data_IF_317420814257
#
_entry.id   IF_317420814257
#
_cell.length_a   1.000
_cell.length_b   1.000
_cell.length_c   1.000
_cell.angle_alpha   90.00
_cell.angle_beta   90.00
_cell.angle_gamma   90.00
#
_symmetry.space_group_name_H-M   'P 1'
#
loop_
_entity.id
_entity.type
_entity.pdbx_description
1 polymer ?
#
# COMPACT_ATOMS: atom_id res chain seq x y z
N UNK A 1 14.88 28.93 -10.63
CA UNK A 1 13.94 28.20 -11.03
C UNK A 1 14.39 27.14 -12.17
N UNK A 2 14.47 25.85 -11.40
CA UNK A 2 14.85 24.65 -12.21
C UNK A 2 14.57 24.57 -13.65
N UNK A 3 15.18 24.22 -15.52
CA UNK A 3 14.62 24.10 -16.03
C UNK A 3 13.96 22.83 -16.17
N UNK A 4 13.33 23.30 -17.57
CA UNK A 4 12.30 21.84 -17.85
C UNK A 4 13.23 20.30 -17.72
N UNK A 5 12.59 19.78 -17.03
CA UNK A 5 13.39 17.93 -16.92
C UNK A 5 13.07 16.96 -16.33
N UNK A 6 13.56 16.12 -16.13
CA UNK A 6 13.22 15.30 -14.96
C UNK A 6 14.38 14.84 -13.96
N UNK A 7 14.11 14.92 -12.94
CA UNK A 7 14.80 15.14 -12.10
C UNK A 7 14.47 14.05 -10.81
N UNK A 8 15.78 13.89 -10.15
CA UNK A 8 15.52 12.89 -9.10
C UNK A 8 15.74 13.85 -7.61
N UNK A 9 15.29 13.60 -6.80
CA UNK A 9 14.41 14.52 -5.68
C UNK A 9 14.84 13.57 -4.22
N UNK A 10 16.45 13.55 -3.43
CA UNK A 10 16.33 13.49 -2.42
C UNK A 10 15.46 14.02 -0.99
N UNK A 11 14.81 13.27 -0.26
CA UNK A 11 13.89 13.72 0.48
C UNK A 11 14.63 13.16 1.92
N UNK A 12 14.98 14.32 2.94
CA UNK A 12 15.91 13.83 4.34
C UNK A 12 15.22 14.65 5.31
N UNK A 13 14.86 13.68 6.00
CA UNK A 13 14.75 14.35 7.41
C UNK A 13 16.14 14.63 8.39
N UNK A 14 16.00 16.05 8.61
CA UNK A 14 17.09 16.11 9.17
C UNK A 14 17.36 15.84 10.87
N UNK A 15 15.62 15.36 11.36
CA UNK A 15 15.92 14.75 12.79
C UNK A 15 15.76 13.48 12.99
N UNK A 16 16.22 12.59 11.51
CA UNK A 16 16.29 11.14 11.53
C UNK A 16 15.19 10.28 11.77
N UNK A 17 13.99 10.95 11.80
CA UNK A 17 13.34 10.00 12.14
C UNK A 17 12.41 8.90 10.82
N UNK A 18 12.43 9.98 9.75
CA UNK A 18 12.17 9.26 8.52
C UNK A 18 13.15 8.74 7.43
N UNK A 19 13.07 7.91 7.25
CA UNK A 19 14.15 7.12 5.93
C UNK A 19 14.26 7.96 5.03
N UNK A 20 15.38 8.69 4.64
CA UNK A 20 15.81 9.34 3.00
C UNK A 20 15.35 8.81 2.02
N UNK A 21 14.64 9.53 1.32
CA UNK A 21 13.84 8.48 0.36
C UNK A 21 14.27 9.25 -1.07
N UNK A 22 14.02 8.73 -2.38
CA UNK A 22 14.37 9.54 -3.47
C UNK A 22 12.93 9.49 -4.31
N UNK A 23 12.51 10.43 -4.88
CA UNK A 23 11.83 10.86 -5.97
C UNK A 23 11.68 11.10 -7.18
N UNK A 24 10.97 10.54 -8.42
CA UNK A 24 11.41 11.28 -9.23
C UNK A 24 10.69 12.37 -10.09
N UNK A 25 10.28 13.43 -10.27
CA UNK A 25 9.50 14.56 -10.72
C UNK A 25 9.88 15.10 -11.81
N UNK A 26 8.61 15.49 -12.66
CA UNK A 26 9.29 16.20 -13.73
C UNK A 26 8.78 17.30 -13.72
N UNK A 27 9.63 18.60 -14.07
CA UNK A 27 9.08 20.16 -13.69
C UNK A 27 9.51 20.61 -15.71
N UNK A 28 8.26 21.37 -15.69
CA UNK A 28 7.90 22.04 -17.42
C UNK A 28 8.08 23.32 -16.67
N UNK A 29 8.43 24.58 -17.53
CA UNK A 29 8.49 25.54 -16.98
C UNK A 29 7.44 26.70 -16.93
N UNK A 30 7.08 27.26 -15.85
CA UNK A 30 5.66 27.54 -15.60
C UNK A 30 4.37 27.32 -15.56
N UNK A 31 5.00 25.86 -15.24
CA UNK A 31 3.77 25.14 -15.48
C UNK A 31 3.76 24.04 -13.80
N UNK A 32 2.87 24.09 -13.32
CA UNK A 32 2.64 23.67 -11.86
C UNK A 32 1.97 21.94 -12.69
N UNK A 33 2.79 21.06 -12.36
CA UNK A 33 2.65 19.70 -12.57
C UNK A 33 2.38 18.94 -10.77
N UNK A 34 0.76 18.59 -10.63
CA UNK A 34 0.22 17.79 -9.47
C UNK A 34 0.56 16.35 -9.32
N UNK A 35 0.71 15.45 -8.54
CA UNK A 35 0.41 14.12 -8.58
C UNK A 35 1.63 13.10 -8.61
N UNK A 36 2.99 14.00 -8.36
CA UNK A 36 4.37 13.38 -8.14
C UNK A 36 4.64 13.63 -7.11
N UNK A 37 4.18 12.64 -6.20
CA UNK A 37 4.08 12.57 -4.54
C UNK A 37 5.37 11.39 -4.13
N UNK A 38 5.86 11.69 -3.52
CA UNK A 38 6.60 10.49 -2.53
C UNK A 38 6.27 10.03 -1.18
N UNK A 39 6.13 9.65 -0.99
CA UNK A 39 5.84 8.65 0.25
C UNK A 39 6.78 8.22 1.37
N UNK A 40 6.86 9.24 2.25
CA UNK A 40 8.41 9.18 3.34
C UNK A 40 7.79 8.52 4.80
N UNK A 41 8.45 7.72 5.11
CA UNK A 41 8.00 6.59 6.04
C UNK A 41 9.13 6.73 7.26
N UNK A 42 8.63 6.44 8.42
CA UNK A 42 9.99 6.28 9.43
C UNK A 42 10.69 4.84 8.94
N UNK A 43 11.71 4.63 9.83
CA UNK A 43 12.46 3.04 9.88
C UNK A 43 11.43 2.15 10.31
N UNK A 44 11.26 0.86 9.25
CA UNK A 44 10.47 0.04 9.96
C UNK A 44 11.36 -0.89 10.37
N UNK A 45 10.91 -1.42 11.95
CA UNK A 45 11.73 -2.14 12.80
C UNK A 45 12.13 -3.68 12.29
N UNK A 46 12.64 -4.15 12.12
CA UNK A 46 12.74 -5.76 11.63
C UNK A 46 11.69 -6.29 12.17
N UNK A 47 10.93 -7.29 11.14
CA UNK A 47 9.95 -7.69 11.19
C UNK A 47 8.81 -6.98 11.11
N UNK A 48 8.72 -5.62 10.41
CA UNK A 48 7.83 -5.06 10.24
C UNK A 48 7.65 -4.97 8.77
N UNK A 49 6.67 -4.89 8.13
CA UNK A 49 5.97 -5.00 6.35
C UNK A 49 5.00 -3.43 6.31
N UNK A 50 5.72 -3.13 5.28
CA UNK A 50 4.47 -1.86 5.05
C UNK A 50 4.34 -2.18 4.36
N UNK A 51 2.95 -1.52 3.13
CA UNK A 51 2.25 -1.85 2.44
C UNK A 51 1.54 -0.38 1.90
N UNK A 52 2.39 0.01 0.80
CA UNK A 52 1.47 1.58 0.18
C UNK A 52 1.21 1.22 -1.37
N UNK A 53 -0.31 1.76 -0.94
CA UNK A 53 -1.60 1.76 -2.16
C UNK A 53 -0.97 3.34 -2.86
N UNK A 54 -0.68 2.94 -3.83
CA UNK A 54 -0.92 4.84 -4.64
C UNK A 54 -1.77 4.42 -5.69
N UNK A 55 -2.25 5.31 -6.35
CA UNK A 55 -3.23 5.27 -7.60
C UNK A 55 -3.34 7.05 -8.59
N UNK A 56 -3.96 6.78 -9.42
CA UNK A 56 -4.14 8.08 -10.69
C UNK A 56 -4.91 8.87 -9.99
N UNK A 57 -5.56 10.07 -11.12
CA UNK A 57 -6.85 10.53 -10.58
C UNK A 57 -7.83 9.58 -10.64
N UNK A 58 -8.35 8.86 -11.22
CA UNK A 58 -9.68 8.78 -11.04
C UNK A 58 -9.24 6.47 -11.49
N UNK A 59 -9.78 5.61 -10.70
CA UNK A 59 -10.95 6.67 -9.87
C UNK A 59 -10.74 6.66 -8.96
N UNK A 60 -11.61 8.10 -8.13
CA UNK A 60 -10.80 8.81 -6.97
C UNK A 60 -10.95 8.09 -5.93
N UNK A 61 -11.49 7.10 -5.76
CA UNK A 61 -11.17 6.40 -4.16
C UNK A 61 -10.99 4.71 -4.29
N UNK A 62 -9.86 4.12 -3.84
CA UNK A 62 -9.19 2.64 -3.95
C UNK A 62 -8.84 2.63 -2.32
N UNK A 63 -9.93 1.88 -1.95
CA UNK A 63 -9.20 1.21 -0.30
C UNK A 63 -8.18 0.23 -0.97
N UNK A 64 -7.28 0.04 0.29
CA UNK A 64 -6.92 -0.93 1.00
C UNK A 64 -7.58 -1.84 1.63
N UNK A 65 -7.11 -2.67 1.85
CA UNK A 65 -7.86 -4.09 2.72
C UNK A 65 -6.55 -5.23 3.09
N UNK A 66 -6.69 -5.15 4.45
CA UNK A 66 -5.73 -6.50 5.19
C UNK A 66 -6.57 -7.53 5.77
N UNK A 67 -6.96 -8.75 4.97
CA UNK A 67 -7.52 -9.93 5.70
C UNK A 67 -6.35 -10.79 6.28
N UNK A 68 -6.78 -10.67 8.13
CA UNK A 68 -5.83 -11.74 8.99
C UNK A 68 -6.69 -12.67 9.24
N UNK A 69 -5.79 -13.55 8.87
CA UNK A 69 -6.47 -14.86 9.32
C UNK A 69 -5.06 -15.54 10.20
N UNK A 70 -5.51 -15.99 11.25
CA UNK A 70 -4.42 -16.43 12.55
C UNK A 70 -5.13 -18.08 12.75
N UNK A 71 -3.95 -18.49 13.09
CA UNK A 71 -4.71 -19.98 13.49
C UNK A 71 -4.85 -20.16 15.16
N UNK A 72 -5.16 -18.80 15.71
CA UNK A 72 -5.34 -18.68 17.16
C UNK A 72 -6.35 -17.59 17.47
N UNK A 73 -6.82 -16.99 17.10
CA UNK A 73 -7.72 -16.18 17.18
C UNK A 73 -9.26 -15.45 16.31
N UNK A 74 -10.13 -15.36 16.72
CA UNK A 74 -11.07 -14.93 15.74
C UNK A 74 -10.44 -13.78 14.45
N UNK A 75 -10.71 -14.18 13.47
CA UNK A 75 -10.17 -13.30 12.36
C UNK A 75 -10.28 -11.84 12.19
N UNK A 76 -9.28 -11.41 11.50
CA UNK A 76 -9.21 -9.92 11.38
C UNK A 76 -9.36 -9.63 10.20
N UNK A 77 -9.85 -7.87 10.17
CA UNK A 77 -9.81 -7.17 8.80
C UNK A 77 -9.81 -5.89 9.04
N UNK A 78 -8.81 -5.52 8.41
CA UNK A 78 -8.18 -3.91 8.48
C UNK A 78 -8.18 -3.28 7.32
N UNK A 79 -9.26 -2.18 7.26
CA UNK A 79 -9.89 -1.22 6.25
C UNK A 79 -10.48 0.19 7.26
N UNK A 80 -10.55 1.26 5.81
CA UNK A 80 -11.24 2.61 6.28
C UNK A 80 -12.29 2.43 7.74
N UNK A 81 -13.17 1.49 7.83
CA UNK A 81 -13.78 1.33 9.16
C UNK A 81 -13.27 0.26 10.31
N UNK A 82 -12.47 -0.48 10.31
CA UNK A 82 -11.24 -1.34 10.92
C UNK A 82 -10.11 -0.75 10.87
N UNK A 83 -9.63 0.37 11.10
CA UNK A 83 -8.38 0.52 10.93
C UNK A 83 -7.32 -0.03 11.56
N UNK A 84 -7.70 -1.25 13.04
CA UNK A 84 -6.49 -1.87 13.39
C UNK A 84 -6.28 -2.90 14.16
N UNK A 85 -6.41 -4.08 13.50
CA UNK A 85 -5.72 -5.57 14.38
C UNK A 85 -4.91 -6.00 15.18
N UNK A 86 -5.81 -6.39 16.69
CA UNK A 86 -5.06 -6.96 17.97
C UNK A 86 -4.73 -8.48 17.70
N UNK A 87 -3.61 -8.66 18.23
CA UNK A 87 -3.74 -10.24 19.18
C UNK A 87 -3.48 -9.97 20.40
N UNK A 88 -3.61 -10.38 21.54
CA UNK A 88 -3.67 -10.45 22.57
C UNK A 88 -3.31 -9.09 23.40
N UNK A 89 -3.93 -8.30 22.92
CA UNK A 89 -3.49 -6.57 23.17
C UNK A 89 -2.15 -6.11 22.21
N UNK A 90 -1.56 -6.68 21.75
CA UNK A 90 -0.58 -6.50 20.64
C UNK A 90 -0.99 -5.96 19.50
N UNK A 91 -0.51 -5.13 18.95
CA UNK A 91 -1.26 -4.34 17.83
C UNK A 91 -0.40 -5.00 16.47
N UNK A 92 -0.78 -6.17 16.11
CA UNK A 92 -0.73 -6.68 14.51
C UNK A 92 -0.46 -6.13 13.17
N UNK A 93 -1.40 -5.14 12.62
CA UNK A 93 -1.98 -4.39 11.49
C UNK A 93 -2.53 -2.94 11.81
N UNK A 94 -2.29 -2.05 11.17
CA UNK A 94 -2.98 -0.65 10.77
C UNK A 94 -3.34 -0.27 9.88
N UNK A 95 -3.83 0.13 9.41
CA UNK A 95 -4.43 1.22 8.26
C UNK A 95 -3.52 2.35 8.71
N UNK A 96 -2.58 2.97 8.65
CA UNK A 96 -1.48 4.19 9.16
C UNK A 96 -2.57 5.50 8.38
N UNK A 97 -2.28 5.34 7.28
CA UNK A 97 -2.56 6.53 6.53
C UNK A 97 -3.73 5.60 5.35
N UNK A 98 -4.94 6.91 5.48
CA UNK A 98 -6.51 6.71 4.33
C UNK A 98 -6.92 7.95 3.71
N UNK A 99 -6.55 8.01 2.50
CA UNK A 99 -6.87 9.15 1.98
C UNK A 99 -8.11 8.86 0.69
N UNK A 100 -8.88 9.43 0.73
CA UNK A 100 -10.57 9.04 0.62
C UNK A 100 -10.79 10.11 -0.99
N UNK A 101 -9.44 10.82 -1.62
CA UNK A 101 -9.26 12.26 -2.53
C UNK A 101 -8.66 11.63 -3.53
N UNK A 102 -8.33 10.41 -4.10
CA UNK A 102 -7.41 10.94 -5.52
C UNK A 102 -6.24 10.23 -5.05
N UNK A 103 -5.35 10.29 -6.15
CA UNK A 103 -3.76 10.06 -6.02
C UNK A 103 -3.32 9.07 -4.94
N UNK A 104 -4.13 9.18 -3.99
CA UNK A 104 -3.37 8.13 -2.98
C UNK A 104 -2.61 9.20 -1.60
N UNK A 105 -1.98 8.38 -1.22
CA UNK A 105 -1.40 7.01 -1.05
C UNK A 105 -2.55 6.54 0.32
N UNK A 106 -2.62 4.98 0.61
CA UNK A 106 -3.10 4.41 1.34
C UNK A 106 -1.89 3.45 2.16
N UNK A 107 -1.69 3.70 3.30
CA UNK A 107 -0.67 2.90 3.87
C UNK A 107 -0.85 2.00 5.08
N UNK A 108 -0.48 0.39 4.98
CA UNK A 108 -1.01 -0.56 5.54
C UNK A 108 0.11 -0.98 6.18
N UNK A 109 0.70 -1.19 7.92
CA UNK A 109 1.74 -1.32 8.36
C UNK A 109 1.24 -3.00 9.06
N UNK A 110 1.77 -3.89 8.75
CA UNK A 110 1.92 -5.11 9.75
C UNK A 110 3.35 -4.99 10.42
N UNK A 111 3.11 -4.85 12.12
CA UNK A 111 3.89 -4.46 12.97
C UNK A 111 4.26 -5.34 13.43
N UNK A 112 3.27 -6.84 13.62
CA UNK A 112 4.01 -8.04 14.23
C UNK A 112 3.55 -9.29 13.45
N UNK A 113 4.23 -9.77 12.66
CA UNK A 113 3.85 -11.05 11.74
C UNK A 113 4.22 -11.93 13.02
N UNK A 114 2.41 -12.39 13.39
CA UNK A 114 2.01 -13.46 13.79
C UNK A 114 1.90 -14.54 12.98
N UNK A 115 1.74 -16.13 13.69
CA UNK A 115 1.60 -17.20 12.64
C UNK A 115 0.56 -16.89 11.85
N UNK A 116 -0.10 -17.11 10.93
CA UNK A 116 -1.47 -16.60 10.08
C UNK A 116 -0.78 -16.21 8.66
N UNK A 117 -1.95 -15.98 7.78
CA UNK A 117 -2.15 -15.90 6.59
C UNK A 117 -2.37 -14.49 6.56
N UNK A 118 -1.94 -13.11 5.77
CA UNK A 118 -2.43 -11.92 5.45
C UNK A 118 -3.04 -11.41 4.18
N UNK A 119 -3.78 -11.78 3.63
CA UNK A 119 -4.02 -11.34 2.49
C UNK A 119 -4.42 -9.53 2.47
N UNK A 120 -3.28 -9.09 1.19
CA UNK A 120 -3.75 -7.66 0.86
C UNK A 120 -4.45 -7.57 -0.74
N UNK A 121 -5.54 -6.64 -0.68
CA UNK A 121 -6.14 -6.40 -1.59
C UNK A 121 -6.90 -5.01 -2.07
N UNK A 122 -7.05 -4.75 -2.80
CA UNK A 122 -7.35 -3.60 -3.24
C UNK A 122 -8.88 -3.73 -3.75
N UNK A 123 -9.85 -2.47 -3.19
CA UNK A 123 -11.29 -2.55 -3.64
C UNK A 123 -11.67 -0.82 -4.23
N UNK A 124 -12.33 -0.72 -5.32
CA UNK A 124 -12.67 0.20 -6.12
C UNK A 124 -13.98 0.51 -5.38
N UNK A 125 -13.79 1.67 -4.86
CA UNK A 125 -14.88 2.12 -3.86
C UNK A 125 -15.63 3.33 -4.51
N UNK A 126 -15.18 3.93 -5.38
CA UNK A 126 -15.90 4.96 -6.22
C UNK A 126 -16.27 4.39 -7.43
N UNK A 127 -15.74 3.48 -8.15
CA UNK A 127 -16.32 2.46 -9.03
C UNK A 127 -16.92 3.82 -10.68
N UNK A 128 -16.17 4.88 -10.39
CA UNK A 128 -16.21 6.08 -11.26
C UNK A 128 -15.63 5.26 -12.66
N UNK A 129 -14.54 4.27 -12.98
CA UNK A 129 -13.93 3.89 -13.76
C UNK A 129 -13.18 2.45 -13.36
N UNK A 130 -12.97 1.93 -14.00
CA UNK A 130 -12.32 0.26 -14.40
C UNK A 130 -11.32 0.38 -13.30
N UNK A 131 -11.03 -0.10 -12.18
CA UNK A 131 -9.71 -0.73 -11.39
C UNK A 131 -8.41 -0.73 -12.47
N UNK A 132 -8.39 -1.71 -13.52
CA UNK A 132 -7.53 -1.76 -13.99
C UNK A 132 -7.12 0.25 -15.14
N UNK A 133 -7.60 1.15 -15.05
CA UNK A 133 -7.52 2.21 -15.54
C UNK A 133 -7.07 3.18 -14.19
N UNK A 134 -6.86 2.54 -13.18
CA UNK A 134 -6.27 3.35 -12.44
C UNK A 134 -5.31 4.06 -12.27
N UNK A 135 -3.98 3.14 -12.53
CA UNK A 135 -2.72 3.45 -12.72
C UNK A 135 -2.00 3.00 -11.17
N UNK A 136 -2.64 2.10 -10.48
CA UNK A 136 -2.52 1.39 -8.93
C UNK A 136 -1.31 1.30 -8.88
N UNK A 137 -0.54 1.81 -8.17
CA UNK A 137 0.56 0.73 -7.24
C UNK A 137 0.64 0.01 -6.28
N UNK A 138 1.33 -0.78 -5.91
CA UNK A 138 1.70 -1.53 -4.64
C UNK A 138 2.53 -1.57 -4.65
N UNK A 139 3.74 -0.98 -3.43
CA UNK A 139 4.50 -1.41 -2.96
C UNK A 139 4.98 -1.75 -2.11
N UNK A 140 5.55 -2.83 -1.21
CA UNK A 140 5.93 -3.86 0.08
C UNK A 140 7.14 -3.53 0.06
N UNK A 141 7.47 -2.84 1.31
CA UNK A 141 8.42 -2.78 2.20
C UNK A 141 8.76 -3.69 3.41
N UNK A 142 9.69 -4.36 3.56
CA UNK A 142 10.74 -5.20 4.15
C UNK A 142 11.64 -4.91 5.23
N UNK A 143 11.90 -5.33 6.67
CA UNK A 143 12.98 -5.23 6.82
C UNK A 143 13.99 -3.82 7.23
N UNK A 144 13.04 -2.71 7.67
CA UNK A 144 13.69 -1.57 7.25
C UNK A 144 14.44 -0.67 6.24
N UNK A 145 13.98 -1.75 4.71
CA UNK A 145 14.91 -0.95 3.54
C UNK A 145 13.95 -0.31 3.11
N UNK A 146 14.44 1.34 2.50
CA UNK A 146 14.23 2.27 2.01
C UNK A 146 13.58 2.02 0.36
N UNK A 147 13.66 0.99 -0.17
CA UNK A 147 13.66 0.44 -1.34
C UNK A 147 12.36 -0.45 -1.27
N UNK A 148 11.42 -0.71 -1.98
CA UNK A 148 10.68 -2.05 -1.97
C UNK A 148 11.30 -3.33 -2.28
N UNK A 149 10.35 -4.25 -1.54
CA UNK A 149 11.48 -5.67 -1.82
C UNK A 149 10.32 -6.02 -3.25
N UNK A 150 9.06 -5.45 -3.00
CA UNK A 150 7.56 -5.86 -4.15
C UNK A 150 7.02 -4.62 -4.71
N UNK A 151 7.20 -4.54 -5.99
CA UNK A 151 6.01 -3.47 -6.70
C UNK A 151 4.97 -4.18 -7.43
N UNK A 152 3.97 -4.54 -7.18
CA UNK A 152 2.97 -4.56 -8.42
C UNK A 152 1.86 -3.20 -8.81
N UNK A 153 1.74 -3.58 -10.04
CA UNK A 153 0.82 -2.64 -10.70
C UNK A 153 -0.51 -3.65 -10.93
N UNK A 154 -1.39 -2.77 -11.16
CA UNK A 154 -2.64 -2.94 -11.50
C UNK A 154 -2.85 -3.81 -12.82
N UNK A 155 -3.33 -4.89 -12.99
CA UNK A 155 -3.41 -5.82 -14.28
C UNK A 155 -4.40 -5.19 -15.25
N UNK A 156 -4.81 -5.67 -16.34
CA UNK A 156 -5.73 -5.52 -17.10
C UNK A 156 -6.65 -6.54 -16.63
N UNK A 157 -8.06 -5.89 -16.86
CA UNK A 157 -9.03 -6.64 -16.18
C UNK A 157 -10.33 -6.06 -15.92
N UNK A 158 -11.50 -6.84 -16.01
CA UNK A 158 -12.70 -6.64 -15.46
C UNK A 158 -12.65 -6.66 -13.70
N UNK A 159 -13.14 -6.03 -12.81
CA UNK A 159 -13.42 -6.63 -11.82
C UNK A 159 -13.13 -4.88 -10.46
N UNK A 160 -13.82 -5.43 -9.20
CA UNK A 160 -13.72 -3.96 -8.29
C UNK A 160 -12.95 -4.69 -7.29
N UNK A 161 -12.58 -5.79 -7.57
CA UNK A 161 -11.37 -6.25 -6.33
C UNK A 161 -10.14 -6.94 -6.83
N UNK A 162 -8.78 -6.18 -6.34
CA UNK A 162 -7.46 -6.55 -7.01
C UNK A 162 -6.84 -7.62 -5.22
N UNK A 163 -7.35 -8.99 -6.05
CA UNK A 163 -6.26 -9.72 -4.53
C UNK A 163 -4.78 -9.66 -5.05
N UNK A 164 -3.75 -8.42 -4.50
CA UNK A 164 -2.72 -8.00 -4.69
C UNK A 164 -1.60 -9.24 -4.67
N UNK A 165 -1.39 -9.76 -3.03
CA UNK A 165 -0.51 -10.93 -2.73
C UNK A 165 -0.85 -11.40 -1.33
N UNK A 166 -0.63 -12.65 -0.90
CA UNK A 166 -0.63 -13.49 0.39
C UNK A 166 0.96 -12.95 0.82
N UNK A 167 0.72 -12.77 2.45
CA UNK A 167 1.75 -13.31 3.17
C UNK A 167 1.64 -13.92 4.48
N UNK A 168 2.51 -15.13 4.31
CA UNK A 168 2.46 -16.08 5.35
C UNK A 168 3.40 -15.47 6.50
N UNK A 169 2.74 -15.26 7.55
CA UNK A 169 3.67 -14.57 8.92
C UNK A 169 4.32 -15.87 9.21
N UNK A 170 4.55 -17.06 9.35
CA UNK A 170 5.00 -18.30 9.76
C UNK A 170 6.45 -18.53 8.86
N UNK A 171 6.20 -18.47 7.79
CA UNK A 171 7.54 -18.54 6.96
C UNK A 171 8.50 -17.33 6.06
N UNK A 172 7.22 -15.98 6.45
CA UNK A 172 7.91 -14.66 6.19
C UNK A 172 8.19 -14.55 4.63
N UNK A 173 7.08 -15.28 3.70
CA UNK A 173 7.38 -15.06 2.68
C UNK A 173 6.06 -14.23 2.28
N UNK A 174 6.15 -13.81 0.74
CA UNK A 174 5.01 -12.86 0.28
C UNK A 174 4.68 -13.74 -1.31
N UNK A 175 3.82 -14.28 -1.47
CA UNK A 175 3.28 -15.09 -2.56
C UNK A 175 2.10 -13.77 -3.17
N UNK A 176 2.78 -13.50 -4.35
CA UNK A 176 1.92 -12.96 -5.45
C UNK A 176 0.72 -13.84 -6.13
N UNK A 177 0.06 -12.95 -5.85
CA UNK A 177 -1.19 -13.35 -6.49
C UNK A 177 -2.15 -12.90 -7.92
N UNK A 178 -2.08 -11.45 -7.70
CA UNK A 178 -2.35 -10.59 -8.95
C UNK A 178 -3.58 -11.15 -9.85
N UNK A 179 -4.49 -10.98 -8.93
CA UNK A 179 -5.92 -11.96 -9.28
C UNK A 179 -6.99 -10.27 -9.39
N UNK A 180 -7.78 -10.26 -10.90
CA UNK A 180 -8.90 -9.50 -10.77
C UNK A 180 -10.37 -10.29 -10.63
N UNK A 181 -11.32 -9.83 -9.77
CA UNK A 181 -12.04 -10.09 -9.70
C UNK A 181 -14.22 -9.05 -9.15
N UNK A 182 -15.05 -9.22 -9.66
CA UNK A 182 -16.20 -8.45 -8.95
C UNK A 182 -16.91 -9.07 -7.85
N UNK A 183 -16.66 -9.97 -7.68
CA UNK A 183 -16.15 -10.85 -5.92
C UNK A 183 -16.18 -10.35 -5.21
N UNK A 184 -16.19 -10.04 -3.93
CA UNK A 184 -15.97 -9.54 -2.62
C UNK A 184 -14.86 -10.75 -1.93
N UNK A 185 -13.98 -10.38 -1.82
CA UNK A 185 -12.40 -11.01 -1.29
C UNK A 185 -12.87 -11.53 0.27
N UNK A 186 -13.22 -13.05 0.04
CA UNK A 186 -13.41 -13.15 1.35
C UNK A 186 -12.58 -14.62 1.59
N UNK A 187 -12.18 -14.96 2.56
CA UNK A 187 -11.66 -15.75 3.62
C UNK A 187 -11.48 -17.41 2.52
N UNK A 188 -10.52 -17.69 2.67
CA UNK A 188 -10.54 -19.49 2.25
C UNK A 188 -10.79 -20.48 3.33
#
# INVERSE_FOLDING_TARGET
>A
MLKGGNYCVEIVDENKMYISIFVNIKVLGSKSITGQNGVVSTELSENQIRVVLSWGDTPRDLDSHMLCDFSNLSEGHVYYQNKSVYNNMELVCMLDIDDTSGYGPETTTIYESKSGSYTFYVYNYSNESKLSLSRATVKVYVNGSAYPAYTFNVPDGEGRYWTVFRYNGATRTICPVDDMSNDVIRRE
#
